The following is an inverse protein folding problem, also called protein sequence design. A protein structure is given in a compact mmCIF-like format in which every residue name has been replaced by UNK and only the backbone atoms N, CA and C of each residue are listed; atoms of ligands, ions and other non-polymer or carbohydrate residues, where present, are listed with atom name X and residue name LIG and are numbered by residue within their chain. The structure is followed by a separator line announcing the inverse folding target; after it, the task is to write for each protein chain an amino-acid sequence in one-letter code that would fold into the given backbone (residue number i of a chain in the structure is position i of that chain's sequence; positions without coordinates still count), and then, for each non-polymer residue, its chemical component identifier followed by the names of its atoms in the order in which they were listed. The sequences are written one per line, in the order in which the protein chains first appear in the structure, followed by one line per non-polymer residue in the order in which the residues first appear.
data_IF_202759272595
#
_entry.id   IF_202759272595
#
_cell.length_a   1.000
_cell.length_b   1.000
_cell.length_c   1.000
_cell.angle_alpha   90.00
_cell.angle_beta   90.00
_cell.angle_gamma   90.00
#
_symmetry.space_group_name_H-M   'P 1'
#
loop_
_entity.id
_entity.type
_entity.pdbx_description
1 polymer ?
#
# COMPACT_ATOMS: atom_id res chain seq x y z
N UNK A 1 -0.55 -21.23 51.08
CA UNK A 1 0.04 -20.54 50.73
C UNK A 1 0.21 -20.53 49.11
N UNK A 2 -0.91 -21.57 48.98
CA UNK A 2 -1.17 -21.66 47.13
C UNK A 2 -2.05 -20.77 46.44
N UNK A 3 -3.27 -20.31 46.71
CA UNK A 3 -4.48 -19.88 46.30
C UNK A 3 -4.63 -18.32 45.86
N UNK A 4 -3.42 -17.75 46.22
CA UNK A 4 -2.91 -16.51 45.39
C UNK A 4 -2.72 -15.86 44.42
N UNK A 5 -1.90 -17.12 43.72
CA UNK A 5 -0.72 -16.75 42.73
C UNK A 5 -1.64 -16.98 41.13
N UNK A 6 -3.21 -17.91 41.29
CA UNK A 6 -3.69 -17.81 40.53
C UNK A 6 -4.61 -16.43 39.76
N UNK A 7 -4.95 -16.07 40.34
CA UNK A 7 -5.85 -14.37 40.58
C UNK A 7 -4.92 -13.53 39.96
N UNK A 8 -3.56 -13.13 40.42
CA UNK A 8 -2.69 -12.32 40.12
C UNK A 8 -2.00 -12.39 38.62
N UNK A 9 -1.98 -13.60 37.76
CA UNK A 9 -1.90 -14.08 36.22
C UNK A 9 -3.41 -13.87 35.83
N UNK A 10 -4.26 -13.99 36.14
CA UNK A 10 -5.42 -13.67 35.42
C UNK A 10 -5.69 -11.76 35.14
N UNK A 11 -5.47 -11.62 36.28
CA UNK A 11 -5.60 -9.77 36.05
C UNK A 11 -4.15 -9.07 35.55
N UNK A 12 -3.34 -10.00 35.42
CA UNK A 12 -1.93 -9.38 34.24
C UNK A 12 -2.49 -9.57 32.49
N UNK A 13 -3.23 -10.86 32.50
CA UNK A 13 -4.04 -10.81 31.35
C UNK A 13 -4.45 -9.87 30.69
N UNK A 14 -5.50 -9.73 31.93
CA UNK A 14 -6.71 -9.08 31.62
C UNK A 14 -6.50 -7.44 31.17
N UNK A 15 -5.37 -6.47 32.27
CA UNK A 15 -4.48 -5.57 31.81
C UNK A 15 -3.65 -5.39 30.93
N UNK A 16 -3.07 -6.94 30.56
CA UNK A 16 -2.26 -6.57 29.14
C UNK A 16 -2.99 -6.57 27.68
N UNK A 17 -4.92 -7.15 27.39
CA UNK A 17 -5.63 -6.98 27.13
C UNK A 17 -5.90 -5.65 26.82
N UNK A 18 -6.19 -5.14 28.16
CA UNK A 18 -6.84 -3.52 27.98
C UNK A 18 -5.70 -2.90 27.54
N UNK A 19 -4.30 -3.23 27.47
CA UNK A 19 -3.43 -2.29 26.79
C UNK A 19 -3.22 -2.28 25.56
N UNK A 20 -3.78 -3.14 24.96
CA UNK A 20 -3.59 -3.92 23.77
C UNK A 20 -4.85 -2.86 23.04
N UNK A 21 -5.67 -2.97 23.18
CA UNK A 21 -7.24 -2.44 23.07
C UNK A 21 -7.43 -0.80 23.06
N UNK A 22 -6.62 0.00 23.50
CA UNK A 22 -6.51 1.68 23.16
C UNK A 22 -5.25 2.23 22.99
N UNK A 23 -4.70 1.95 21.76
CA UNK A 23 -3.44 2.98 21.25
C UNK A 23 -3.45 2.69 19.87
N UNK A 24 -4.94 3.44 19.83
CA UNK A 24 -4.89 4.21 18.00
C UNK A 24 -3.69 5.50 18.41
N UNK A 25 -2.21 4.54 18.23
CA UNK A 25 -0.71 5.61 18.76
C UNK A 25 -1.24 5.93 17.09
N UNK A 26 -1.98 7.13 16.70
CA UNK A 26 -1.35 7.90 15.74
C UNK A 26 -0.17 8.73 16.65
N UNK A 27 1.23 8.03 15.84
CA UNK A 27 2.31 8.48 16.15
C UNK A 27 2.36 10.08 15.65
N UNK A 28 2.02 10.96 15.86
CA UNK A 28 2.16 12.17 15.23
C UNK A 28 3.94 12.04 15.10
N UNK A 29 4.43 11.66 13.84
CA UNK A 29 5.73 11.61 13.28
C UNK A 29 5.39 13.06 12.90
N UNK A 30 6.46 13.94 13.58
CA UNK A 30 7.16 15.17 13.15
C UNK A 30 8.08 14.74 12.00
N UNK A 31 6.86 14.44 10.73
CA UNK A 31 7.00 14.53 9.41
C UNK A 31 7.17 15.43 8.77
N UNK A 32 8.68 16.19 8.37
CA UNK A 32 8.46 17.26 7.59
C UNK A 32 7.83 17.63 6.79
N UNK A 33 6.99 18.14 6.45
CA UNK A 33 5.67 18.05 5.39
C UNK A 33 6.65 19.03 4.42
N UNK A 34 6.75 17.62 3.32
CA UNK A 34 7.07 17.79 1.95
C UNK A 34 6.34 18.72 0.92
N UNK A 35 5.07 19.37 1.61
CA UNK A 35 4.11 19.65 0.99
C UNK A 35 4.60 21.59 0.47
N UNK A 36 3.83 21.86 -0.39
CA UNK A 36 3.61 23.27 -0.72
C UNK A 36 3.16 24.30 0.71
N UNK A 37 3.83 25.58 1.21
CA UNK A 37 2.90 26.35 1.82
C UNK A 37 1.35 26.96 1.04
N UNK A 38 0.59 27.13 1.79
CA UNK A 38 -0.98 27.39 0.84
C UNK A 38 -0.32 28.65 1.73
N UNK A 39 -0.80 28.58 3.07
CA UNK A 39 -0.59 29.92 4.08
C UNK A 39 -0.13 29.62 5.35
N UNK A 40 0.17 31.16 5.83
CA UNK A 40 0.14 31.06 7.71
C UNK A 40 -0.64 31.82 8.06
N UNK A 41 -0.97 31.61 9.25
CA UNK A 41 -1.65 32.34 10.18
C UNK A 41 -1.39 32.43 11.40
N UNK A 42 -1.34 33.48 11.95
CA UNK A 42 -0.44 33.87 13.15
C UNK A 42 -1.72 35.29 13.47
N UNK A 43 -2.26 35.29 14.17
CA UNK A 43 -3.44 35.75 15.10
C UNK A 43 -3.67 35.76 16.25
N UNK A 44 -3.45 36.96 17.17
CA UNK A 44 -4.01 36.97 18.68
C UNK A 44 -5.47 37.40 18.88
N UNK A 45 -6.25 37.23 19.41
CA UNK A 45 -7.93 37.73 19.73
C UNK A 45 -7.66 37.38 21.06
N UNK A 46 -8.16 38.37 21.51
CA UNK A 46 -8.33 38.76 23.20
C UNK A 46 -9.81 38.06 23.78
N UNK A 47 -10.78 38.48 22.46
CA UNK A 47 -12.42 38.48 22.36
C UNK A 47 -12.79 36.60 22.62
N UNK A 48 -13.90 36.44 22.49
CA UNK A 48 -14.36 34.84 22.40
C UNK A 48 -15.27 35.91 20.97
N UNK A 49 -15.17 34.84 19.73
CA UNK A 49 -15.73 35.06 18.47
C UNK A 49 -15.48 33.66 17.53
N UNK A 50 -15.34 33.83 16.39
CA UNK A 50 -15.13 33.41 15.46
C UNK A 50 -14.62 33.80 13.97
N UNK A 51 -13.51 33.38 14.17
CA UNK A 51 -12.17 33.89 13.51
C UNK A 51 -11.94 33.03 11.98
N UNK A 52 -11.85 33.39 10.70
CA UNK A 52 -12.21 32.63 9.82
C UNK A 52 -11.02 33.36 8.90
N UNK A 53 -10.55 32.10 7.73
CA UNK A 53 -9.38 32.44 6.89
C UNK A 53 -9.55 31.77 5.60
N UNK A 54 -10.19 32.16 4.77
CA UNK A 54 -10.23 31.70 3.33
C UNK A 54 -8.59 31.16 2.61
N UNK A 55 -8.43 30.16 1.81
CA UNK A 55 -7.74 29.99 0.92
C UNK A 55 -7.82 29.19 -0.38
N UNK A 56 -7.19 28.75 -1.00
CA UNK A 56 -7.45 28.10 -2.18
C UNK A 56 -6.64 27.04 -2.69
N UNK A 57 -7.41 25.87 -2.46
CA UNK A 57 -6.17 24.73 -3.47
C UNK A 57 -6.61 24.62 -4.58
N UNK A 58 -5.14 24.74 -5.48
CA UNK A 58 -5.23 24.83 -6.80
C UNK A 58 -5.22 23.39 -7.42
N UNK A 59 -5.02 22.19 -6.51
CA UNK A 59 -4.80 20.72 -7.15
C UNK A 59 -5.00 19.93 -6.06
N UNK A 60 -5.97 18.96 -6.28
CA UNK A 60 -5.94 17.68 -5.72
C UNK A 60 -5.26 17.26 -4.59
N UNK A 61 -5.05 17.22 -3.36
CA UNK A 61 -3.50 17.03 -2.36
C UNK A 61 -4.42 16.51 -1.27
N UNK A 62 -3.08 16.20 0.01
CA UNK A 62 -3.49 16.02 1.41
C UNK A 62 -3.33 17.10 1.79
N UNK A 63 -4.07 18.11 2.80
CA UNK A 63 -3.65 19.40 3.41
C UNK A 63 -3.05 18.72 4.72
N UNK A 64 -2.10 19.33 4.95
CA UNK A 64 -1.84 19.14 6.56
C UNK A 64 -1.94 21.07 6.86
N UNK A 65 -2.98 20.69 8.48
CA UNK A 65 -2.85 21.99 9.30
C UNK A 65 -1.74 21.59 10.41
N UNK A 66 -0.97 22.17 10.31
CA UNK A 66 0.36 22.34 11.49
C UNK A 66 0.05 23.60 12.65
N UNK A 67 -0.62 23.11 13.67
CA UNK A 67 -1.09 24.03 14.71
C UNK A 67 0.48 23.84 15.86
N UNK A 68 1.09 24.92 16.02
CA UNK A 68 2.42 24.95 16.48
C UNK A 68 2.04 25.86 16.76
N UNK A 69 2.43 26.19 18.69
CA UNK A 69 2.40 27.32 19.62
C UNK A 69 0.68 27.74 20.00
N UNK A 70 -0.09 27.05 19.46
CA UNK A 70 -1.78 27.44 19.59
C UNK A 70 -1.90 27.47 21.09
N UNK A 71 -2.53 28.54 21.48
CA UNK A 71 -2.95 28.49 23.13
C UNK A 71 -4.19 28.96 22.82
N UNK A 72 -4.97 28.65 23.52
CA UNK A 72 -6.47 28.76 24.02
C UNK A 72 -7.13 29.13 25.49
N UNK A 73 -7.82 29.79 25.33
CA UNK A 73 -8.52 30.18 27.48
C UNK A 73 -9.60 29.50 27.30
N UNK A 74 -9.99 28.08 26.66
CA UNK A 74 -11.50 27.66 26.67
C UNK A 74 -11.57 26.63 25.93
N UNK A 75 -12.72 26.33 25.58
CA UNK A 75 -13.33 25.88 24.64
C UNK A 75 -13.26 26.26 22.98
N UNK A 76 -12.55 25.46 22.33
CA UNK A 76 -12.52 26.30 20.77
C UNK A 76 -13.15 25.30 20.18
N UNK A 77 -13.47 25.40 18.97
CA UNK A 77 -13.75 24.70 17.71
C UNK A 77 -13.01 24.81 16.40
N UNK A 78 -12.05 24.41 16.30
CA UNK A 78 -12.15 23.90 14.66
C UNK A 78 -12.72 23.73 13.41
N UNK A 79 -13.24 24.63 12.35
CA UNK A 79 -13.89 23.86 11.16
C UNK A 79 -13.11 23.81 10.06
N UNK A 80 -13.30 22.95 9.11
CA UNK A 80 -12.64 23.59 7.94
C UNK A 80 -14.29 23.35 7.09
N UNK A 81 -14.44 24.26 5.96
CA UNK A 81 -15.84 24.39 5.59
C UNK A 81 -15.28 24.62 3.60
N UNK A 82 -15.87 23.79 2.68
CA UNK A 82 -15.79 24.34 1.42
C UNK A 82 -16.38 26.52 1.34
N UNK A 83 -15.84 26.61 0.08
CA UNK A 83 -16.86 28.11 0.12
C UNK A 83 -18.56 28.19 0.02
N UNK A 84 -19.29 27.45 -0.36
CA UNK A 84 -20.46 26.87 -0.58
C UNK A 84 -20.54 26.64 0.95
N UNK A 85 -20.03 26.35 2.16
CA UNK A 85 -20.45 26.23 3.58
C UNK A 85 -20.68 24.87 4.01
N UNK A 86 -20.36 23.35 2.85
CA UNK A 86 -20.15 22.23 2.98
C UNK A 86 -19.02 22.12 4.11
N UNK A 87 -19.42 21.78 5.41
CA UNK A 87 -18.85 21.08 6.54
C UNK A 87 -18.20 19.66 6.17
N UNK A 88 -16.60 19.73 5.82
CA UNK A 88 -15.36 18.91 5.61
C UNK A 88 -15.20 18.15 6.78
N UNK A 89 -14.85 19.23 7.77
CA UNK A 89 -13.84 18.66 8.93
C UNK A 89 -14.52 19.80 10.42
N UNK A 90 -15.01 19.13 11.36
CA UNK A 90 -14.60 19.52 12.44
C UNK A 90 -14.18 18.77 14.19
N UNK A 91 -13.87 19.69 14.73
CA UNK A 91 -12.60 19.07 16.14
C UNK A 91 -12.98 20.32 17.07
N UNK A 92 -13.35 19.87 18.49
CA UNK A 92 -13.76 20.55 19.68
C UNK A 92 -12.83 19.87 20.51
N UNK A 93 -12.11 21.36 21.07
CA UNK A 93 -11.16 21.20 22.09
C UNK A 93 -11.71 22.03 23.38
N UNK A 94 -11.72 21.54 24.30
CA UNK A 94 -12.68 21.35 25.74
C UNK A 94 -11.35 21.64 27.18
N UNK A 95 -10.59 21.94 26.37
CA UNK A 95 -9.45 22.87 28.16
C UNK A 95 -8.63 23.72 27.69
N UNK A 96 -8.56 24.54 28.46
CA UNK A 96 -7.45 25.47 28.88
C UNK A 96 -5.68 24.73 28.56
N UNK A 97 -5.23 24.82 26.92
CA UNK A 97 -4.12 24.40 26.98
C UNK A 97 -3.87 24.58 25.85
N UNK A 98 -2.21 24.41 25.36
CA UNK A 98 -1.03 24.80 24.99
C UNK A 98 -1.61 23.34 23.65
N UNK A 99 -1.84 23.27 22.83
CA UNK A 99 -1.97 22.82 21.71
C UNK A 99 -0.59 22.58 20.55
N UNK A 100 -0.42 21.29 20.23
CA UNK A 100 0.53 20.91 19.06
C UNK A 100 0.09 20.13 18.66
N UNK A 101 -0.32 20.04 17.59
CA UNK A 101 -1.13 19.19 16.52
C UNK A 101 -0.48 19.35 14.66
N UNK A 102 -0.25 18.09 14.11
CA UNK A 102 -0.62 18.05 12.82
C UNK A 102 -2.07 17.49 12.11
N UNK A 103 -2.85 18.11 11.51
CA UNK A 103 -4.07 17.63 11.23
C UNK A 103 -4.02 17.35 10.09
N UNK A 104 -3.63 16.20 9.01
CA UNK A 104 -4.05 15.83 7.82
C UNK A 104 -5.73 15.47 6.74
N UNK A 105 -5.64 15.70 5.79
CA UNK A 105 -7.09 15.53 4.99
C UNK A 105 -7.19 15.70 3.61
N UNK A 106 -7.64 14.82 2.99
CA UNK A 106 -7.65 14.33 1.95
C UNK A 106 -8.94 15.98 1.03
N UNK A 107 -7.92 16.46 0.45
CA UNK A 107 -9.19 17.71 -0.39
C UNK A 107 -8.73 17.82 -1.93
N UNK A 108 -9.96 17.95 -2.60
CA UNK A 108 -9.74 18.47 -4.38
C UNK A 108 -9.67 20.07 -4.36
N UNK A 109 -9.34 19.93 -5.84
CA UNK A 109 -9.18 21.70 -6.10
C UNK A 109 -10.20 22.06 -5.78
N UNK A 110 -10.00 24.17 -4.75
CA UNK A 110 -11.02 24.35 -4.88
C UNK A 110 -11.23 25.30 -3.79
N UNK A 111 -12.35 26.31 -3.20
CA UNK A 111 -11.93 27.27 -2.02
C UNK A 111 -12.39 26.31 -0.52
N UNK A 112 -11.40 27.04 0.28
CA UNK A 112 -12.00 26.27 1.60
C UNK A 112 -11.58 27.29 2.48
N UNK A 113 -12.57 27.56 3.53
CA UNK A 113 -12.87 28.32 4.90
C UNK A 113 -12.44 27.40 5.74
N UNK A 114 -11.21 27.88 6.72
CA UNK A 114 -10.98 27.20 8.16
C UNK A 114 -10.99 28.21 9.24
N UNK A 115 -11.95 28.15 9.97
CA UNK A 115 -12.71 29.05 11.35
C UNK A 115 -12.33 28.10 12.31
N UNK A 116 -11.85 28.80 13.38
CA UNK A 116 -11.88 28.77 14.86
C UNK A 116 -12.99 29.48 15.48
N UNK A 117 -13.74 28.67 16.09
CA UNK A 117 -14.56 29.66 16.97
C UNK A 117 -14.14 29.12 18.61
N UNK A 118 -14.51 30.34 19.24
CA UNK A 118 -13.81 30.32 20.79
C UNK A 118 -14.73 30.60 21.70
N UNK A 119 -14.86 30.62 22.66
CA UNK A 119 -15.55 31.34 23.83
C UNK A 119 -14.59 31.69 24.81
N UNK A 120 -13.54 32.23 24.21
CA UNK A 120 -12.72 33.24 25.24
C UNK A 120 -11.50 33.38 24.30
N UNK A 121 -10.15 34.03 25.01
CA UNK A 121 -9.32 34.02 23.87
C UNK A 121 -8.54 33.19 23.29
N UNK A 122 -8.25 33.58 22.31
CA UNK A 122 -7.36 32.81 21.54
C UNK A 122 -6.04 32.93 20.57
N UNK A 123 -5.03 32.40 20.39
CA UNK A 123 -3.81 32.43 19.54
C UNK A 123 -3.89 31.79 18.43
N UNK A 124 -4.15 32.08 17.35
CA UNK A 124 -3.98 30.77 15.80
C UNK A 124 -2.53 31.08 15.66
N UNK A 125 -1.78 30.13 15.85
CA UNK A 125 -0.58 29.85 14.78
C UNK A 125 -0.80 28.62 14.37
N UNK A 126 -1.09 28.67 13.01
CA UNK A 126 -1.38 27.51 12.28
C UNK A 126 -0.50 27.58 10.71
N UNK A 127 -0.09 26.75 9.96
CA UNK A 127 0.32 26.80 8.72
C UNK A 127 -0.26 25.14 7.59
N UNK A 128 -0.61 25.79 6.72
CA UNK A 128 -1.36 25.26 5.77
C UNK A 128 -0.18 24.64 4.97
N UNK A 129 0.31 23.21 4.69
CA UNK A 129 0.75 22.61 3.33
C UNK A 129 -0.04 21.50 2.67
N UNK A 130 -0.01 21.64 1.47
CA UNK A 130 -0.78 21.20 0.29
C UNK A 130 0.95 19.83 -0.13
N UNK A 131 0.33 18.52 0.34
CA UNK A 131 1.13 17.66 -0.60
C UNK A 131 0.21 16.95 -1.97
N UNK A 132 0.94 17.34 -3.31
CA UNK A 132 -0.01 17.02 -4.09
C UNK A 132 0.07 15.46 -4.39
N UNK A 133 1.22 14.45 -3.73
CA UNK A 133 1.26 13.19 -3.85
C UNK A 133 -0.10 12.33 -3.29
N UNK A 134 0.14 11.18 -3.89
CA UNK A 134 -1.86 10.79 -3.88
C UNK A 134 -1.41 10.04 -2.86
N UNK A 135 -2.76 10.16 -1.75
CA UNK A 135 -3.29 9.93 -0.52
C UNK A 135 -3.07 8.20 -0.17
N UNK A 136 -3.07 7.47 0.71
CA UNK A 136 -3.37 6.55 1.33
C UNK A 136 -4.56 5.77 0.77
N UNK A 137 -5.91 6.68 1.66
CA UNK A 137 -7.05 6.72 1.31
C UNK A 137 -7.87 6.75 0.16
N UNK A 138 -7.02 7.99 -0.93
CA UNK A 138 -7.60 8.15 -2.12
C UNK A 138 -7.51 6.90 -2.99
N UNK A 139 -5.75 6.44 -2.86
CA UNK A 139 -5.09 5.48 -3.34
C UNK A 139 -6.12 3.94 -3.19
N UNK A 140 -6.76 4.07 -1.90
CA UNK A 140 -7.44 2.57 -1.79
C UNK A 140 -8.65 2.80 -2.34
N UNK A 141 -9.76 3.73 -2.21
CA UNK A 141 -10.80 4.30 -2.77
C UNK A 141 -10.95 3.81 -4.46
N UNK A 142 -10.13 4.36 -5.46
CA UNK A 142 -9.96 4.12 -6.58
C UNK A 142 -10.13 2.95 -6.44
N UNK A 143 -8.88 1.66 -6.02
CA UNK A 143 -8.22 0.29 -6.20
C UNK A 143 -9.28 -0.16 -5.64
N UNK A 144 -10.28 0.14 -5.28
CA UNK A 144 -11.72 -0.83 -4.83
C UNK A 144 -12.62 -0.94 -6.19
N UNK A 145 -12.60 0.53 -6.85
CA UNK A 145 -13.49 0.58 -7.95
C UNK A 145 -13.02 -0.78 -9.54
N UNK A 146 -11.63 -0.87 -9.38
CA UNK A 146 -11.03 -2.02 -9.96
C UNK A 146 -10.98 -3.36 -9.22
N UNK A 147 -11.95 -3.59 -8.13
CA UNK A 147 -11.92 -5.08 -8.03
C UNK A 147 -12.99 -5.48 -8.48
N UNK A 148 -13.07 -6.95 -8.85
CA UNK A 148 -13.71 -7.93 -9.42
C UNK A 148 -13.56 -9.43 -9.40
N UNK A 149 -14.74 -10.20 -9.58
CA UNK A 149 -14.61 -11.23 -8.95
C UNK A 149 -12.96 -12.04 -9.89
N UNK A 150 -12.52 -11.62 -10.59
CA UNK A 150 -11.05 -12.46 -11.37
C UNK A 150 -9.93 -11.46 -10.62
N UNK A 151 -10.09 -10.13 -10.11
CA UNK A 151 -8.59 -9.62 -9.74
C UNK A 151 -9.15 -8.94 -8.19
N UNK A 152 -9.50 -10.06 -7.28
CA UNK A 152 -10.18 -9.47 -5.66
C UNK A 152 -9.31 -7.91 -5.62
N UNK A 153 -10.06 -7.45 -4.60
CA UNK A 153 -8.98 -6.30 -3.72
C UNK A 153 -8.89 -7.20 -2.40
N UNK A 154 -8.09 -6.96 -1.57
CA UNK A 154 -8.22 -7.69 -0.42
C UNK A 154 -7.34 -6.68 0.97
N UNK A 155 -7.29 -6.50 1.32
CA UNK A 155 -6.98 -5.58 2.91
C UNK A 155 -6.34 -7.17 3.52
N UNK A 156 -4.64 -6.79 3.27
CA UNK A 156 -3.31 -7.64 3.80
C UNK A 156 -3.14 -7.13 5.57
N UNK A 157 -2.98 -5.83 5.71
CA UNK A 157 -3.00 -5.13 6.78
C UNK A 157 -3.66 -4.16 7.24
N UNK A 158 -4.44 -4.15 8.05
CA UNK A 158 -6.06 -2.86 7.83
C UNK A 158 -4.58 -1.86 8.22
N UNK A 159 -5.53 -0.81 7.47
CA UNK A 159 -4.72 0.49 7.56
C UNK A 159 -3.26 0.79 7.02
N UNK A 160 -2.80 -0.55 6.43
CA UNK A 160 -1.51 -0.32 6.33
C UNK A 160 -0.77 -0.64 5.00
N UNK A 161 -1.50 -1.78 4.39
CA UNK A 161 -1.38 -2.92 3.07
C UNK A 161 -2.41 -3.12 2.81
N UNK A 162 -2.99 -2.80 1.38
CA UNK A 162 -4.07 -3.99 0.47
C UNK A 162 -3.74 -3.96 -0.59
N UNK A 163 -3.97 -5.15 -1.61
CA UNK A 163 -3.75 -6.04 -2.66
C UNK A 163 -4.53 -6.26 -3.69
N UNK A 164 -4.79 -5.97 -5.12
CA UNK A 164 -5.54 -6.36 -6.12
C UNK A 164 -4.86 -7.53 -6.88
N UNK A 165 -5.33 -9.00 -6.83
CA UNK A 165 -4.51 -10.19 -7.15
C UNK A 165 -5.03 -10.53 -8.21
N UNK A 166 -4.12 -10.79 -9.49
CA UNK A 166 -5.18 -11.20 -10.16
C UNK A 166 -4.64 -13.19 -10.02
N UNK A 167 -5.65 -13.88 -10.90
CA UNK A 167 -5.45 -15.21 -11.20
C UNK A 167 -3.85 -15.84 -10.76
N UNK A 168 -3.54 -16.58 -9.96
CA UNK A 168 -2.69 -17.53 -9.74
C UNK A 168 -2.80 -18.19 -10.92
N UNK A 169 -1.54 -18.60 -11.90
CA UNK A 169 -2.02 -19.72 -13.17
C UNK A 169 -0.62 -20.55 -12.49
N UNK A 170 -0.75 -21.94 -12.88
CA UNK A 170 -0.01 -23.23 -12.41
C UNK A 170 0.52 -23.86 -13.38
N UNK A 171 1.72 -24.93 -13.47
CA UNK A 171 1.78 -25.49 -14.59
C UNK A 171 2.88 -26.45 -13.81
N UNK A 172 2.65 -27.75 -14.53
CA UNK A 172 3.51 -28.64 -13.75
C UNK A 172 4.66 -29.20 -15.34
N UNK A 173 5.69 -29.58 -15.23
CA UNK A 173 6.67 -30.73 -15.98
C UNK A 173 7.13 -31.86 -15.26
N UNK A 174 7.01 -33.06 -16.12
CA UNK A 174 7.41 -34.45 -15.70
C UNK A 174 8.59 -34.81 -16.49
N UNK A 175 9.44 -35.15 -16.29
CA UNK A 175 10.94 -35.84 -16.79
C UNK A 175 11.09 -37.08 -15.87
N UNK A 176 11.92 -37.98 -16.54
CA UNK A 176 12.41 -39.18 -16.25
C UNK A 176 12.99 -38.82 -14.44
N UNK A 177 13.81 -38.07 -14.23
CA UNK A 177 14.80 -37.83 -13.03
C UNK A 177 13.83 -36.90 -11.95
N UNK A 178 13.09 -35.95 -12.55
CA UNK A 178 12.04 -34.84 -11.70
C UNK A 178 10.74 -34.83 -12.14
N UNK A 179 10.12 -34.07 -11.13
CA UNK A 179 8.62 -33.29 -11.60
C UNK A 179 8.86 -32.20 -11.01
N UNK A 180 8.45 -30.83 -11.68
CA UNK A 180 8.57 -29.68 -11.17
C UNK A 180 7.45 -29.01 -11.27
N UNK A 181 6.87 -27.95 -10.45
CA UNK A 181 5.72 -27.84 -10.65
C UNK A 181 6.12 -25.78 -10.21
N UNK A 182 5.42 -25.11 -11.18
CA UNK A 182 5.73 -23.82 -10.94
C UNK A 182 4.06 -23.23 -11.14
N UNK A 183 3.70 -21.79 -10.24
CA UNK A 183 2.94 -21.04 -9.98
C UNK A 183 3.59 -19.37 -10.17
N UNK A 184 2.57 -18.86 -10.59
CA UNK A 184 3.10 -17.47 -10.91
C UNK A 184 1.37 -16.83 -10.56
N UNK A 185 1.86 -15.57 -9.94
CA UNK A 185 0.04 -14.73 -9.64
C UNK A 185 0.71 -13.29 -10.12
N UNK A 186 0.27 -12.57 -10.77
CA UNK A 186 0.34 -10.63 -10.84
C UNK A 186 -0.09 -10.20 -9.67
N UNK A 187 0.16 -9.19 -8.88
CA UNK A 187 -0.81 -8.11 -8.34
C UNK A 187 -0.31 -6.44 -7.89
N UNK A 188 -1.12 -5.77 -8.22
CA UNK A 188 -1.07 -4.60 -7.32
C UNK A 188 -0.98 -4.98 -5.91
N UNK A 189 0.41 -4.03 -5.15
CA UNK A 189 0.42 -4.03 -3.99
C UNK A 189 -0.15 -2.13 -3.48
N UNK A 190 -0.42 -2.10 -2.81
CA UNK A 190 -0.71 -0.67 -2.30
C UNK A 190 -0.17 -0.28 -0.85
N UNK A 191 0.29 0.01 -0.63
CA UNK A 191 0.94 0.14 0.97
C UNK A 191 0.86 2.16 1.32
N UNK A 192 0.69 1.92 2.53
CA UNK A 192 0.96 3.62 3.03
C UNK A 192 2.25 3.39 3.54
N UNK A 193 3.00 4.66 3.29
CA UNK A 193 3.80 5.62 4.30
C UNK A 193 3.54 7.59 4.45
N UNK A 194 3.19 6.97 5.67
CA UNK A 194 2.67 8.53 6.58
C UNK A 194 1.19 8.19 5.96
N UNK A 195 0.66 9.33 5.48
CA UNK A 195 -0.89 9.36 4.98
C UNK A 195 -0.44 9.07 3.63
N UNK A 196 0.03 8.92 2.76
CA UNK A 196 0.80 8.78 1.16
C UNK A 196 0.69 7.03 1.04
N UNK A 197 0.08 6.68 -0.02
CA UNK A 197 -0.13 5.73 -0.77
C UNK A 197 1.19 5.24 -1.67
N UNK A 198 1.11 4.49 -2.14
CA UNK A 198 2.42 3.96 -2.80
C UNK A 198 1.60 2.17 -3.79
N UNK A 199 1.70 2.62 -4.85
CA UNK A 199 1.84 1.54 -5.86
C UNK A 199 2.54 0.54 -6.52
N UNK A 200 2.80 -0.55 -6.27
CA UNK A 200 3.37 -1.64 -7.02
C UNK A 200 2.91 -2.81 -7.57
N UNK A 201 3.30 -2.72 -9.15
CA UNK A 201 3.25 -4.03 -9.74
C UNK A 201 3.71 -5.37 -9.53
N UNK A 202 3.37 -6.39 -8.88
CA UNK A 202 4.44 -7.03 -8.97
C UNK A 202 4.16 -8.77 -8.97
N UNK A 203 4.98 -9.60 -9.16
CA UNK A 203 4.68 -10.97 -9.27
C UNK A 203 5.06 -11.60 -8.33
N UNK A 204 4.22 -12.61 -7.67
CA UNK A 204 4.43 -13.74 -6.92
C UNK A 204 4.31 -15.02 -7.40
N UNK A 205 5.16 -16.40 -7.00
CA UNK A 205 5.24 -17.47 -6.88
C UNK A 205 5.74 -18.11 -6.61
N UNK A 206 5.48 -19.83 -6.58
CA UNK A 206 5.73 -21.06 -5.89
C UNK A 206 6.48 -21.83 -6.75
N UNK A 207 7.52 -22.33 -6.73
CA UNK A 207 8.52 -23.15 -7.84
C UNK A 207 8.64 -24.01 -6.67
N UNK A 208 8.08 -25.32 -6.64
CA UNK A 208 8.62 -26.90 -6.40
C UNK A 208 9.15 -27.90 -7.21
N UNK A 209 10.06 -28.93 -7.03
CA UNK A 209 10.68 -29.90 -7.38
C UNK A 209 10.33 -30.93 -6.49
N UNK A 210 10.54 -32.16 -7.10
CA UNK A 210 10.92 -33.23 -6.60
C UNK A 210 11.45 -34.59 -7.60
N UNK A 211 12.47 -34.43 -7.18
CA UNK A 211 14.10 -35.18 -8.10
C UNK A 211 14.74 -36.29 -7.14
N UNK A 212 15.15 -37.03 -8.09
CA UNK A 212 16.27 -38.25 -7.86
C UNK A 212 17.61 -37.46 -7.75
N UNK A 213 18.19 -37.32 -6.54
CA UNK A 213 19.10 -36.48 -6.25
C UNK A 213 19.08 -34.99 -6.21
N UNK A 214 19.73 -34.21 -5.18
CA UNK A 214 19.80 -32.70 -5.31
C UNK A 214 19.83 -31.74 -6.37
N UNK A 215 19.07 -31.00 -6.79
CA UNK A 215 18.80 -30.02 -7.90
C UNK A 215 18.49 -28.60 -7.26
N UNK A 216 19.51 -27.41 -7.76
CA UNK A 216 19.24 -26.00 -7.21
C UNK A 216 18.53 -25.71 -8.59
N UNK A 217 17.39 -24.78 -8.24
CA UNK A 217 16.84 -23.95 -9.11
C UNK A 217 16.78 -22.32 -9.07
N UNK A 218 16.92 -21.38 -9.54
CA UNK A 218 16.47 -20.28 -8.98
C UNK A 218 15.46 -19.31 -10.10
N UNK A 219 14.34 -19.27 -9.68
CA UNK A 219 13.44 -18.52 -10.43
C UNK A 219 13.25 -17.38 -11.31
N UNK A 220 13.10 -17.42 -12.60
CA UNK A 220 13.50 -15.89 -13.22
C UNK A 220 12.66 -15.93 -13.59
N UNK A 221 11.70 -15.21 -14.30
CA UNK A 221 10.23 -15.02 -15.05
C UNK A 221 10.34 -14.10 -16.33
N UNK A 222 10.95 -15.09 -17.41
CA UNK A 222 10.86 -14.58 -18.69
C UNK A 222 9.90 -14.52 -19.80
N UNK A 223 9.79 -13.54 -20.44
CA UNK A 223 8.17 -13.35 -21.15
C UNK A 223 8.98 -13.21 -23.00
N UNK A 224 8.20 -14.46 -23.74
CA UNK A 224 8.34 -14.60 -25.19
C UNK A 224 7.48 -14.28 -25.94
N UNK A 225 7.57 -13.83 -26.77
CA UNK A 225 6.72 -13.53 -28.26
C UNK A 225 7.06 -14.49 -29.11
N UNK A 226 6.37 -14.64 -30.39
CA UNK A 226 6.53 -15.86 -31.16
C UNK A 226 7.54 -15.80 -32.22
N UNK A 227 8.25 -15.15 -32.09
CA UNK A 227 9.75 -14.85 -32.87
C UNK A 227 11.10 -14.94 -31.68
N UNK A 228 11.28 -15.31 -29.85
CA UNK A 228 12.69 -14.68 -29.59
C UNK A 228 11.79 -14.53 -28.21
N UNK A 229 12.81 -14.23 -26.94
CA UNK A 229 12.91 -13.90 -26.21
C UNK A 229 12.03 -12.38 -26.30
N UNK A 230 11.39 -11.48 -25.27
CA UNK A 230 10.82 -9.80 -24.91
C UNK A 230 11.32 -9.03 -23.98
N UNK A 231 11.40 -9.71 -22.69
CA UNK A 231 11.66 -9.09 -21.12
C UNK A 231 12.37 -10.02 -20.50
N UNK A 232 13.10 -9.91 -19.47
CA UNK A 232 13.56 -10.94 -18.04
C UNK A 232 13.38 -10.39 -17.30
N UNK A 233 13.04 -10.50 -16.12
CA UNK A 233 13.16 -10.28 -14.59
C UNK A 233 13.68 -11.54 -14.04
N UNK A 234 14.90 -10.73 -13.14
CA UNK A 234 15.48 -11.90 -11.88
C UNK A 234 14.16 -11.36 -10.80
N UNK A 235 14.16 -12.89 -10.46
CA UNK A 235 13.06 -13.08 -9.21
C UNK A 235 13.97 -12.99 -7.79
N UNK A 236 13.43 -12.68 -6.74
CA UNK A 236 14.20 -12.75 -5.68
C UNK A 236 13.46 -13.36 -4.79
N UNK A 237 13.81 -14.70 -4.16
CA UNK A 237 13.51 -15.72 -2.76
C UNK A 237 12.96 -14.93 -1.83
N UNK A 238 11.71 -14.85 -1.26
CA UNK A 238 10.99 -14.66 -0.19
C UNK A 238 11.24 -15.70 0.49
N UNK A 239 10.99 -16.99 0.34
CA UNK A 239 11.57 -17.95 1.04
C UNK A 239 11.97 -19.36 0.42
N UNK A 240 13.01 -20.15 1.58
CA UNK A 240 13.44 -21.47 0.94
C UNK A 240 13.02 -22.35 2.00
N UNK A 241 12.81 -23.77 1.39
CA UNK A 241 12.34 -24.80 2.42
C UNK A 241 12.81 -25.95 1.18
N UNK A 242 12.95 -27.46 2.07
CA UNK A 242 13.18 -28.67 1.04
C UNK A 242 13.48 -29.57 2.60
N UNK A 243 13.02 -31.02 1.78
CA UNK A 243 12.88 -31.97 2.95
C UNK A 243 13.55 -33.49 1.65
N UNK A 244 14.02 -34.31 2.48
CA UNK A 244 15.31 -35.31 1.85
C UNK A 244 14.96 -36.36 2.51
N UNK A 245 14.32 -37.97 1.54
CA UNK A 245 13.83 -38.99 1.89
C UNK A 245 15.65 -39.97 1.62
N UNK A 246 16.23 -39.80 2.82
CA UNK A 246 17.47 -40.38 2.11
C UNK A 246 17.87 -42.00 2.23
N UNK A 247 16.22 -42.55 2.49
CA UNK A 247 16.20 -44.49 1.54
C UNK A 247 15.61 -44.68 0.47
N UNK A 248 14.97 -43.40 -0.12
CA UNK A 248 14.79 -43.74 -1.54
C UNK A 248 15.64 -42.96 -2.67
N UNK A 249 16.43 -41.68 -2.02
CA UNK A 249 17.08 -40.91 -2.59
C UNK A 249 16.66 -39.82 -3.15
N UNK A 250 15.35 -39.55 -2.48
CA UNK A 250 14.18 -38.45 -3.32
C UNK A 250 14.34 -36.56 -2.67
N UNK A 251 14.66 -36.08 -3.45
CA UNK A 251 14.43 -34.37 -2.92
C UNK A 251 13.52 -33.93 -3.08
N UNK A 252 12.71 -32.96 -2.09
CA UNK A 252 11.51 -32.35 -2.38
C UNK A 252 12.08 -30.76 -2.05
N UNK A 253 11.94 -29.63 -2.86
CA UNK A 253 12.42 -28.34 -2.52
C UNK A 253 11.36 -27.80 -3.11
N UNK A 254 11.61 -26.73 -2.57
CA UNK A 254 10.32 -25.56 -2.67
C UNK A 254 10.75 -24.00 -2.03
N UNK A 255 10.48 -22.94 -3.14
CA UNK A 255 11.01 -21.74 -3.45
C UNK A 255 9.81 -20.79 -3.45
N UNK A 256 9.53 -19.74 -2.35
CA UNK A 256 8.74 -19.06 -2.93
C UNK A 256 9.76 -17.87 -3.42
N UNK A 257 8.67 -16.74 -4.64
CA UNK A 257 9.76 -15.86 -5.02
C UNK A 257 8.99 -14.63 -5.64
N UNK A 258 9.84 -13.69 -5.90
CA UNK A 258 8.78 -12.33 -6.14
C UNK A 258 9.74 -11.89 -7.18
N UNK A 259 8.88 -11.01 -8.26
CA UNK A 259 9.49 -9.89 -8.99
C UNK A 259 8.57 -9.14 -8.87
N UNK A 260 9.29 -7.84 -8.88
CA UNK A 260 9.14 -6.33 -8.93
C UNK A 260 8.90 -6.05 -10.65
N UNK A 261 7.70 -5.46 -10.90
CA UNK A 261 7.43 -5.96 -12.46
C UNK A 261 7.46 -4.02 -13.05
N UNK A 262 7.02 -3.41 -11.90
CA UNK A 262 6.88 -1.46 -11.90
C UNK A 262 6.80 -1.22 -10.58
N UNK A 263 7.50 -0.45 -10.41
CA UNK A 263 7.60 1.07 -8.93
C UNK A 263 6.94 2.08 -9.18
N UNK A 264 5.99 2.91 -8.51
CA UNK A 264 5.27 4.82 -8.58
C UNK A 264 6.57 5.12 -7.88
N UNK A 265 7.86 5.11 -7.61
CA UNK A 265 8.84 5.82 -7.43
C UNK A 265 9.81 6.20 -8.68
N UNK A 266 9.82 4.95 -9.38
CA UNK A 266 10.61 5.46 -11.11
C UNK A 266 10.20 5.49 -12.05
N UNK A 267 8.55 5.91 -11.88
CA UNK A 267 7.43 5.85 -12.73
C UNK A 267 8.13 5.19 -14.19
N UNK A 268 8.13 4.18 -14.09
CA UNK A 268 8.52 3.25 -15.01
C UNK A 268 7.34 2.72 -16.18
N UNK A 269 6.77 3.97 -16.80
CA UNK A 269 5.47 4.00 -17.38
C UNK A 269 5.84 2.83 -19.40
N UNK A 270 7.36 3.10 -19.15
CA UNK A 270 8.06 2.42 -20.44
C UNK A 270 7.95 0.78 -20.29
N UNK A 271 8.46 0.31 -19.31
CA UNK A 271 8.42 -1.05 -19.16
C UNK A 271 7.60 -1.81 -19.10
N UNK A 272 6.21 -0.46 -18.28
CA UNK A 272 4.79 -1.13 -18.18
C UNK A 272 4.13 -1.25 -19.70
N UNK A 273 4.97 -0.18 -19.96
CA UNK A 273 4.01 -0.25 -21.79
C UNK A 273 4.56 -1.53 -22.46
N UNK A 274 5.74 -2.06 -22.61
CA UNK A 274 6.22 -3.13 -22.90
C UNK A 274 5.80 -4.44 -22.62
N UNK A 275 5.22 -4.61 -21.09
CA UNK A 275 4.73 -5.86 -20.71
C UNK A 275 3.39 -5.62 -21.09
N UNK A 276 2.32 -4.49 -21.64
CA UNK A 276 1.13 -4.62 -21.77
C UNK A 276 1.11 -5.10 -23.22
N UNK A 277 2.47 -4.78 -23.89
CA UNK A 277 2.47 -4.66 -25.31
C UNK A 277 2.42 -6.47 -25.58
N UNK A 278 3.35 -6.71 -24.62
CA UNK A 278 3.58 -8.26 -24.74
C UNK A 278 2.31 -9.08 -24.78
N UNK A 279 1.99 -9.08 -23.81
CA UNK A 279 0.51 -9.33 -23.20
C UNK A 279 -0.59 -9.16 -24.03
N UNK A 280 -1.10 -8.67 -24.65
CA UNK A 280 -1.79 -8.35 -26.07
C UNK A 280 -1.74 -9.24 -26.93
N UNK A 281 -0.42 -9.76 -27.16
CA UNK A 281 -0.24 -11.14 -28.34
C UNK A 281 -0.68 -12.30 -27.48
N UNK A 282 -1.74 -12.92 -28.81
CA UNK A 282 -1.70 -14.44 -28.30
C UNK A 282 -1.07 -15.37 -27.73
N UNK A 283 0.36 -15.50 -27.90
CA UNK A 283 1.40 -16.09 -27.55
C UNK A 283 2.42 -16.13 -26.71
N UNK A 284 1.82 -15.42 -25.31
CA UNK A 284 2.96 -15.32 -24.19
C UNK A 284 3.29 -16.25 -23.71
N UNK A 285 5.13 -16.84 -23.69
CA UNK A 285 5.14 -18.39 -22.88
C UNK A 285 5.60 -17.49 -21.72
N UNK A 286 5.79 -18.36 -21.00
CA UNK A 286 6.55 -17.59 -19.22
C UNK A 286 7.86 -18.82 -18.94
N UNK A 287 9.09 -18.39 -18.76
CA UNK A 287 10.04 -19.56 -18.29
C UNK A 287 10.12 -19.43 -17.19
N UNK A 288 10.30 -19.79 -16.17
CA UNK A 288 11.11 -20.33 -14.72
C UNK A 288 12.58 -21.07 -15.02
N UNK A 289 13.44 -20.47 -14.53
CA UNK A 289 14.70 -20.98 -14.93
C UNK A 289 15.44 -21.52 -13.86
N UNK A 290 15.66 -23.13 -14.34
CA UNK A 290 16.66 -23.56 -12.86
C UNK A 290 17.82 -23.69 -13.33
N UNK A 291 19.05 -24.17 -12.36
CA UNK A 291 20.52 -24.25 -13.18
C UNK A 291 20.72 -25.21 -13.98
N UNK A 292 21.22 -25.47 -15.21
CA UNK A 292 21.62 -26.75 -16.23
C UNK A 292 20.48 -27.74 -16.23
N UNK A 293 19.55 -27.24 -17.10
CA UNK A 293 18.72 -27.77 -17.43
C UNK A 293 17.22 -27.88 -16.92
N UNK A 294 17.26 -27.64 -15.68
CA UNK A 294 16.00 -28.09 -14.88
C UNK A 294 14.62 -26.59 -15.01
N UNK A 295 14.35 -26.13 -16.13
CA UNK A 295 13.20 -25.31 -16.56
C UNK A 295 12.22 -25.68 -16.51
N UNK A 296 11.37 -24.94 -16.86
CA UNK A 296 9.56 -24.78 -16.92
C UNK A 296 9.62 -23.83 -17.65
N UNK A 297 8.50 -23.92 -19.52
CA UNK A 297 8.69 -23.06 -20.00
C UNK A 297 6.87 -23.11 -19.95
N UNK A 298 6.37 -22.27 -19.56
CA UNK A 298 5.06 -22.59 -20.04
C UNK A 298 3.92 -21.66 -20.86
N UNK A 299 3.07 -21.99 -21.74
CA UNK A 299 2.12 -20.72 -22.90
C UNK A 299 1.02 -20.94 -21.68
N UNK A 300 0.43 -19.10 -21.51
CA UNK A 300 -0.36 -18.90 -20.66
C UNK A 300 -1.36 -19.34 -21.81
N UNK A 301 -2.94 -19.48 -20.77
CA UNK A 301 -4.37 -19.80 -21.39
C UNK A 301 -4.29 -18.30 -21.74
N UNK A 302 -5.50 -18.20 -22.48
CA UNK A 302 -6.18 -16.93 -23.09
C UNK A 302 -6.31 -16.30 -21.96
N UNK A 303 -7.33 -17.59 -21.22
CA UNK A 303 -8.09 -16.55 -19.89
C UNK A 303 -7.13 -16.03 -19.00
N UNK A 304 -5.75 -17.03 -18.54
CA UNK A 304 -4.76 -15.87 -17.77
C UNK A 304 -4.01 -15.21 -18.23
N UNK A 305 -3.66 -14.96 -19.60
CA UNK A 305 -3.20 -14.02 -20.12
C UNK A 305 -4.31 -12.65 -19.77
N UNK A 306 -5.49 -12.93 -20.73
CA UNK A 306 -6.33 -12.06 -20.78
C UNK A 306 -6.74 -11.44 -19.07
N UNK A 307 -6.45 -11.80 -18.01
CA UNK A 307 -6.57 -11.99 -16.46
C UNK A 307 -5.01 -11.05 -16.31
N UNK A 308 -4.24 -11.56 -16.21
CA UNK A 308 -2.87 -10.58 -15.79
C UNK A 308 -2.89 -9.19 -16.77
N UNK A 309 -3.16 -9.43 -18.17
CA UNK A 309 -3.04 -7.99 -18.81
C UNK A 309 -4.27 -6.93 -18.20
N UNK A 310 -5.23 -7.76 -17.83
CA UNK A 310 -6.56 -6.82 -16.87
C UNK A 310 -5.74 -6.20 -15.25
N UNK A 311 -4.72 -6.64 -15.05
CA UNK A 311 -3.85 -6.25 -13.78
C UNK A 311 -3.07 -5.21 -14.20
N UNK A 312 -2.58 -5.37 -15.21
CA UNK A 312 -1.41 -4.63 -15.93
C UNK A 312 -2.17 -3.32 -16.49
N UNK A 313 -3.55 -3.25 -16.82
CA UNK A 313 -4.10 -1.96 -17.21
C UNK A 313 -4.36 -1.35 -15.56
N UNK A 314 -5.06 -2.14 -15.06
CA UNK A 314 -5.66 -1.51 -13.25
C UNK A 314 -4.16 -0.69 -12.72
N UNK A 315 -3.21 -1.18 -12.91
CA UNK A 315 -1.89 -0.68 -12.53
C UNK A 315 -1.85 0.42 -13.08
N UNK A 316 -1.80 0.37 -14.18
CA UNK A 316 -1.68 1.74 -15.26
C UNK A 316 -2.54 2.81 -15.01
N UNK A 317 -3.74 2.67 -14.56
CA UNK A 317 -4.91 3.57 -14.57
C UNK A 317 -4.88 3.96 -12.69
N UNK A 318 -4.24 3.13 -12.05
CA UNK A 318 -3.99 3.82 -10.95
C UNK A 318 -2.51 4.48 -10.81
N UNK A 319 -1.60 4.51 -11.59
CA UNK A 319 -0.28 5.04 -11.64
C UNK A 319 -0.82 6.84 -12.40
N UNK A 320 -1.91 6.44 -13.24
CA UNK A 320 -2.10 8.04 -13.78
C UNK A 320 -2.68 8.99 -12.82
N UNK A 321 -2.67 8.50 -11.53
CA UNK A 321 -3.26 9.26 -10.50
C UNK A 321 -2.34 10.26 -9.97
N UNK A 322 -0.82 9.54 -10.10
CA UNK A 322 0.20 10.28 -9.60
C UNK A 322 1.13 11.37 -10.43
#
# INVERSE_FOLDING_TARGET
MKRYRRYASRLLILIMALTFTCSSFTISAYGITNGDSIFRWQEDHEDSGTYEKAFTIEKNGILYLDMEGFYAEGRFTLMLKTDDGTLIYKKEYKRNDYYEETISMDLDAGNYVLSFTSNSCLEIEVNGYLDTRLSYKRLIKEAKKYSTKNIPYKTITAGQHARLSGKSYKVGLEKKSYIMTASAQPYIDITRTGDLGKVRLAMKGKTSIVSYGRRTFYPKAVWFTGGGMTTGYNAYLTSDSGEEDYTTNIYQDYKYWKIDLANYKDKDTAQLDKLIKIFKQKTVKVEIVGKKDSYITWKLSDFARKNWLAVFNKYKKLLELY
#
